data_IF_781578208587
#
_entry.id   IF_781578208587
#
_cell.length_a   1.000
_cell.length_b   1.000
_cell.length_c   1.000
_cell.angle_alpha   90.00
_cell.angle_beta   90.00
_cell.angle_gamma   90.00
#
_symmetry.space_group_name_H-M   'P 1'
#
loop_
_entity.id
_entity.type
_entity.pdbx_description
1 polymer ?
#
# COMPACT_ATOMS: atom_id res chain seq x y z
N UNK A 1 -14.44 13.10 -30.53
CA UNK A 1 -12.84 13.25 -29.49
C UNK A 1 -12.44 12.62 -30.33
N UNK A 2 -11.21 13.73 -30.94
CA UNK A 2 -10.12 13.04 -31.52
C UNK A 2 -8.64 13.25 -30.48
N UNK A 3 -8.59 12.16 -30.35
CA UNK A 3 -7.17 11.80 -29.73
C UNK A 3 -6.32 12.42 -30.51
N UNK A 4 -5.46 13.38 -29.92
CA UNK A 4 -3.97 13.87 -30.30
C UNK A 4 -3.16 13.07 -30.50
N UNK A 5 -2.55 13.07 -30.91
CA UNK A 5 -1.23 12.08 -30.78
C UNK A 5 -0.24 12.40 -30.14
N UNK A 6 -0.02 13.57 -29.52
CA UNK A 6 1.07 14.36 -29.02
C UNK A 6 0.30 13.36 -26.94
N UNK A 7 -0.81 13.76 -26.87
CA UNK A 7 -1.57 13.17 -25.69
C UNK A 7 -1.49 11.63 -25.57
N UNK A 8 -1.95 10.81 -26.83
CA UNK A 8 -1.28 9.61 -26.65
C UNK A 8 0.50 9.22 -26.59
N UNK A 9 1.04 9.81 -26.95
CA UNK A 9 2.57 9.47 -26.71
C UNK A 9 2.68 10.09 -25.50
N UNK A 10 2.29 10.91 -24.79
CA UNK A 10 2.41 12.00 -23.50
C UNK A 10 2.47 10.35 -22.12
N UNK A 11 0.92 9.52 -22.58
CA UNK A 11 0.19 8.98 -21.65
C UNK A 11 1.33 7.37 -21.88
N UNK A 12 1.86 7.34 -23.21
CA UNK A 12 2.27 5.88 -23.66
C UNK A 12 3.87 6.34 -22.56
N UNK A 13 4.34 7.51 -22.54
CA UNK A 13 6.04 7.92 -22.58
C UNK A 13 5.78 8.09 -20.68
N UNK A 14 4.87 8.58 -19.68
CA UNK A 14 4.54 8.55 -18.69
C UNK A 14 4.33 6.91 -18.35
N UNK A 15 3.74 6.12 -19.13
CA UNK A 15 3.21 5.04 -18.02
C UNK A 15 4.60 3.98 -18.44
N UNK A 16 5.85 4.61 -19.82
CA UNK A 16 7.10 3.81 -19.35
C UNK A 16 7.70 4.37 -18.42
N UNK A 17 8.17 5.86 -17.92
CA UNK A 17 8.29 5.88 -17.25
C UNK A 17 8.22 5.40 -15.78
N UNK A 18 6.65 5.46 -15.63
CA UNK A 18 6.61 4.89 -14.13
C UNK A 18 6.64 3.14 -14.36
N UNK A 19 7.02 2.60 -15.17
CA UNK A 19 7.07 1.15 -15.03
C UNK A 19 9.00 1.11 -14.80
N UNK A 20 9.01 2.37 -15.97
CA UNK A 20 10.92 2.33 -15.19
C UNK A 20 11.59 2.71 -13.91
N UNK A 21 10.58 3.66 -13.00
CA UNK A 21 10.77 4.33 -11.83
C UNK A 21 10.55 2.54 -11.29
N UNK A 22 9.59 2.07 -10.97
CA UNK A 22 9.39 0.37 -10.48
C UNK A 22 10.44 -0.16 -10.39
N UNK A 23 10.75 -0.70 -11.72
CA UNK A 23 11.68 -1.35 -11.96
C UNK A 23 13.43 -0.83 -11.14
N UNK A 24 13.28 0.26 -11.39
CA UNK A 24 14.32 1.01 -10.55
C UNK A 24 14.43 0.53 -8.69
N UNK A 25 12.87 1.18 -8.34
CA UNK A 25 13.22 0.94 -7.26
C UNK A 25 12.94 -0.67 -6.49
N UNK A 26 12.14 -1.56 -7.39
CA UNK A 26 12.22 -2.81 -6.95
C UNK A 26 13.95 -3.38 -7.02
N UNK A 27 14.64 -2.89 -7.85
CA UNK A 27 16.23 -3.39 -8.11
C UNK A 27 16.92 -2.75 -7.18
N UNK A 28 16.61 -1.69 -6.46
CA UNK A 28 17.11 -1.56 -5.15
C UNK A 28 17.02 -2.00 -3.84
N UNK A 29 15.83 -2.23 -3.95
CA UNK A 29 15.23 -3.25 -2.31
C UNK A 29 15.71 -4.39 -2.79
N UNK A 30 16.00 -5.35 -4.11
CA UNK A 30 16.66 -6.90 -3.73
C UNK A 30 17.59 -6.82 -3.07
N UNK A 31 18.63 -6.02 -2.47
CA UNK A 31 19.93 -6.57 -1.64
C UNK A 31 19.37 -6.46 -0.50
N UNK A 32 18.28 -6.21 0.05
CA UNK A 32 17.84 -6.13 1.18
C UNK A 32 16.80 -7.58 1.72
N UNK A 33 16.08 -7.65 0.76
CA UNK A 33 15.64 -9.01 0.44
C UNK A 33 16.51 -10.23 0.82
N UNK A 34 17.96 -10.11 0.69
CA UNK A 34 18.92 -10.86 0.73
C UNK A 34 19.56 -10.72 2.32
N UNK A 35 18.97 -10.08 3.51
CA UNK A 35 19.69 -9.53 4.93
C UNK A 35 18.78 -10.72 5.62
N UNK A 36 19.16 -11.23 6.35
CA UNK A 36 18.27 -12.30 7.31
C UNK A 36 17.52 -11.05 8.33
N UNK A 37 18.00 -10.23 8.87
CA UNK A 37 17.59 -9.51 10.01
C UNK A 37 16.03 -8.73 9.53
N UNK A 38 16.28 -8.50 8.07
CA UNK A 38 14.91 -7.85 7.27
C UNK A 38 14.27 -8.75 7.21
N UNK A 39 14.45 -9.75 6.42
CA UNK A 39 13.28 -11.23 6.60
C UNK A 39 12.71 -11.21 7.58
N UNK A 40 13.80 -11.45 8.44
CA UNK A 40 12.85 -11.81 10.33
C UNK A 40 11.95 -10.62 10.84
N UNK A 41 12.09 -9.28 10.30
CA UNK A 41 11.22 -8.43 10.67
C UNK A 41 9.88 -8.19 9.45
N UNK A 42 10.54 -8.61 8.22
CA UNK A 42 9.00 -8.78 7.76
C UNK A 42 8.21 -9.81 8.22
N UNK A 43 8.77 -11.16 8.76
CA UNK A 43 7.54 -12.56 9.20
C UNK A 43 7.29 -12.24 10.11
N UNK A 44 7.40 -10.86 11.25
CA UNK A 44 6.83 -10.46 12.01
C UNK A 44 5.71 -9.38 12.25
N UNK A 45 5.86 -9.32 10.63
CA UNK A 45 4.71 -8.80 10.22
C UNK A 45 3.28 -9.55 9.65
N UNK A 46 3.73 -10.84 10.15
CA UNK A 46 2.49 -11.78 9.94
C UNK A 46 1.66 -11.53 10.28
N UNK A 47 1.38 -10.95 11.27
CA UNK A 47 0.18 -10.63 12.17
C UNK A 47 -0.27 -9.18 11.48
N UNK A 48 -1.49 -9.27 11.12
CA UNK A 48 -2.41 -7.81 10.91
C UNK A 48 -2.30 -7.36 11.53
N UNK A 49 -1.77 -6.82 12.51
CA UNK A 49 -2.29 -5.71 13.33
C UNK A 49 -0.82 -4.84 13.48
N UNK A 50 0.17 -5.93 13.16
CA UNK A 50 1.84 -5.48 13.09
C UNK A 50 1.54 -5.07 11.37
N UNK A 51 1.42 -6.00 10.81
CA UNK A 51 1.47 -5.19 9.24
C UNK A 51 0.42 -3.50 8.85
N UNK A 52 -0.94 -3.67 9.89
CA UNK A 52 -1.54 -2.52 9.44
C UNK A 52 -1.01 -1.17 10.38
N UNK A 53 -0.13 -1.55 11.28
CA UNK A 53 0.46 -0.45 11.50
C UNK A 53 2.26 -0.15 11.28
N UNK A 54 2.30 -0.74 10.89
CA UNK A 54 3.88 -0.77 9.64
C UNK A 54 2.78 0.33 8.59
N UNK A 55 2.53 -0.36 7.59
CA UNK A 55 1.84 0.44 6.53
C UNK A 55 1.41 1.88 6.69
N UNK A 56 0.56 2.00 8.15
CA UNK A 56 0.20 3.18 8.93
C UNK A 56 1.46 4.15 9.05
N UNK A 57 2.60 3.72 9.24
CA UNK A 57 3.78 4.44 9.57
C UNK A 57 4.46 4.88 8.68
N UNK A 58 4.24 4.06 8.12
CA UNK A 58 5.57 4.21 6.51
C UNK A 58 5.02 5.22 5.27
N UNK A 59 3.64 5.21 5.30
CA UNK A 59 3.00 5.85 4.01
C UNK A 59 3.09 7.14 5.05
N UNK A 60 2.62 7.52 6.65
CA UNK A 60 2.24 8.81 7.35
C UNK A 60 3.82 9.12 7.19
N UNK A 61 5.08 8.41 7.23
CA UNK A 61 6.21 9.37 7.51
C UNK A 61 6.74 9.72 5.40
N UNK A 62 6.39 8.96 5.23
CA UNK A 62 6.50 9.51 3.63
C UNK A 62 5.58 10.20 2.78
N UNK A 63 4.33 10.21 3.52
CA UNK A 63 2.64 11.54 3.04
C UNK A 63 2.62 11.21 1.14
N UNK A 64 3.37 9.61 1.15
CA UNK A 64 3.26 9.34 -0.55
C UNK A 64 2.49 7.91 -0.35
N UNK A 65 1.17 7.76 -0.91
CA UNK A 65 0.78 6.14 -1.03
C UNK A 65 1.16 5.54 -1.98
N UNK A 66 1.95 6.25 -3.12
CA UNK A 66 1.89 5.82 -4.28
C UNK A 66 3.48 5.24 -4.21
N UNK A 67 4.37 5.86 -3.66
CA UNK A 67 5.49 5.70 -3.06
C UNK A 67 5.30 4.51 -1.98
N UNK A 68 4.52 4.68 -1.18
CA UNK A 68 4.50 3.55 0.13
C UNK A 68 3.98 2.00 -0.69
N UNK A 69 3.13 2.16 -1.77
CA UNK A 69 2.48 1.07 -2.13
C UNK A 69 4.03 0.46 -3.42
N UNK A 70 4.45 1.13 -4.00
CA UNK A 70 5.32 1.23 -5.08
C UNK A 70 7.23 0.18 -4.05
N UNK A 71 7.04 0.69 -3.06
CA UNK A 71 7.97 0.08 -2.14
C UNK A 71 7.45 -1.46 -1.54
N UNK A 72 6.29 -1.04 -1.64
CA UNK A 72 5.81 -2.43 -1.10
C UNK A 72 5.63 -3.45 -2.63
N UNK A 73 5.61 -3.56 -3.40
CA UNK A 73 5.49 -3.58 -4.94
C UNK A 73 6.87 -4.10 -5.12
N UNK A 74 7.91 -3.47 -5.03
CA UNK A 74 9.11 -3.84 -5.26
C UNK A 74 9.35 -4.66 -4.09
N UNK A 75 9.20 -5.11 -3.13
CA UNK A 75 9.25 -5.78 -1.93
C UNK A 75 8.45 -7.70 -2.42
N UNK A 76 7.53 -7.11 -2.68
CA UNK A 76 6.65 -8.51 -3.34
C UNK A 76 7.43 -8.78 -4.65
N UNK A 77 8.08 -8.16 -5.20
CA UNK A 77 8.80 -8.60 -6.29
C UNK A 77 9.82 -9.69 -5.88
N UNK A 78 10.85 -9.70 -5.00
CA UNK A 78 11.51 -10.38 -4.06
C UNK A 78 11.20 -11.62 -3.75
N UNK A 79 10.11 -12.19 -3.48
CA UNK A 79 9.17 -12.93 -2.94
C UNK A 79 9.15 -12.84 -1.21
N UNK A 80 9.41 -11.69 -0.86
CA UNK A 80 9.53 -12.05 0.52
C UNK A 80 7.85 -11.56 1.27
N UNK A 81 7.44 -11.37 0.75
CA UNK A 81 6.25 -10.97 1.32
C UNK A 81 4.99 -11.99 0.69
N UNK A 82 4.36 -12.31 1.48
CA UNK A 82 2.78 -13.33 1.37
C UNK A 82 1.67 -12.49 0.91
N UNK A 83 0.73 -12.88 0.49
CA UNK A 83 -0.57 -12.31 0.22
C UNK A 83 -1.08 -11.72 1.27
N UNK A 84 -1.33 -12.54 2.40
CA UNK A 84 -1.69 -12.52 4.02
C UNK A 84 -1.07 -11.64 4.59
N UNK A 85 -0.02 -11.03 4.39
CA UNK A 85 0.99 -10.20 4.94
C UNK A 85 0.45 -9.08 4.12
N UNK A 86 0.54 -8.94 3.03
CA UNK A 86 0.47 -7.52 2.04
C UNK A 86 -0.88 -6.98 2.30
N UNK A 87 -2.14 -7.47 2.46
CA UNK A 87 -3.54 -7.06 2.34
C UNK A 87 -3.52 -6.35 4.14
N UNK A 88 -3.17 -6.47 5.23
CA UNK A 88 -2.89 -5.57 6.09
C UNK A 88 -1.93 -4.52 5.77
N UNK A 89 -0.82 -4.84 5.31
CA UNK A 89 0.02 -3.73 5.30
C UNK A 89 -0.72 -2.13 4.17
N UNK A 90 -1.39 -2.82 3.02
CA UNK A 90 -2.04 -1.99 1.99
C UNK A 90 -3.30 -1.08 2.86
N UNK A 91 -3.84 -2.22 4.07
CA UNK A 91 -4.99 -1.47 4.95
C UNK A 91 -4.25 -0.63 5.66
N UNK A 92 -3.39 -0.14 6.20
CA UNK A 92 -2.51 0.38 6.68
C UNK A 92 -2.21 1.29 6.31
N UNK A 93 -1.68 1.43 5.23
CA UNK A 93 -1.20 2.73 3.98
C UNK A 93 -2.37 3.53 3.67
N UNK A 94 -3.75 2.68 3.66
CA UNK A 94 -5.43 3.76 3.70
C UNK A 94 -5.28 4.36 4.79
N UNK A 95 -4.91 4.37 5.70
CA UNK A 95 -5.10 4.78 7.02
C UNK A 95 -3.51 6.23 7.54
N UNK A 96 -2.67 5.56 6.76
CA UNK A 96 -1.15 6.50 7.02
C UNK A 96 -1.52 7.53 6.17
N UNK A 97 -2.25 7.72 4.97
CA UNK A 97 -2.66 8.90 3.78
C UNK A 97 -3.56 10.01 4.68
N UNK A 98 -4.35 9.31 5.50
CA UNK A 98 -4.74 10.67 6.17
C UNK A 98 -4.10 11.61 7.19
N UNK A 99 -2.53 11.03 7.33
CA UNK A 99 -1.76 12.12 8.28
C UNK A 99 -1.51 13.42 7.27
N UNK A 100 -2.05 12.91 6.16
CA UNK A 100 -1.11 14.56 5.59
C UNK A 100 -2.59 15.24 5.52
N UNK A 101 -3.72 14.92 5.44
CA UNK A 101 -4.92 15.69 6.14
C UNK A 101 -4.74 16.34 6.99
N UNK A 102 -4.64 15.31 7.73
CA UNK A 102 -4.59 16.02 9.19
C UNK A 102 -3.43 17.08 9.51
N UNK A 103 -2.62 16.87 8.83
CA UNK A 103 -1.35 17.59 8.88
C UNK A 103 -1.68 19.20 8.32
N UNK A 104 -2.58 18.53 7.05
CA UNK A 104 -2.86 19.78 5.86
C UNK A 104 -4.32 20.96 6.88
N UNK A 105 -5.13 20.19 7.53
CA UNK A 105 -5.89 20.74 8.95
C UNK A 105 -5.42 21.46 9.62
N UNK A 106 -3.55 21.57 10.29
CA UNK A 106 -3.60 22.10 11.06
C UNK A 106 -3.28 23.72 10.92
N UNK A 107 -3.94 24.79 11.85
CA UNK A 107 -4.12 25.79 11.31
C UNK A 107 -4.90 26.27 10.33
N UNK A 108 -5.61 25.23 9.69
CA UNK A 108 -7.10 25.87 8.85
C UNK A 108 -8.28 25.97 9.72
N UNK A 109 -9.55 26.25 8.99
CA UNK A 109 -10.50 26.46 9.37
C UNK A 109 -11.57 25.17 10.10
N UNK A 110 -12.50 25.13 10.89
CA UNK A 110 -13.34 24.28 11.14
C UNK A 110 -13.37 23.58 10.26
N UNK A 111 -14.20 23.98 8.89
CA UNK A 111 -14.56 22.86 7.68
C UNK A 111 -13.17 21.74 7.18
N UNK A 112 -12.46 22.35 6.93
CA UNK A 112 -11.00 21.92 7.02
C UNK A 112 -10.67 20.77 7.54
N UNK A 113 -10.36 20.68 8.80
CA UNK A 113 -10.17 20.17 10.18
C UNK A 113 -11.80 18.73 10.22
N UNK A 114 -13.03 18.72 9.71
CA UNK A 114 -14.07 18.74 9.69
C UNK A 114 -13.54 17.21 8.78
N UNK A 115 -13.57 18.07 7.41
CA UNK A 115 -12.86 17.18 6.40
C UNK A 115 -11.73 16.30 6.59
N UNK A 116 -10.92 16.17 7.16
CA UNK A 116 -10.12 15.90 7.75
C UNK A 116 -10.19 14.33 8.75
N UNK A 117 -11.14 14.77 9.66
CA UNK A 117 -11.73 14.21 10.53
C UNK A 117 -12.06 12.59 9.75
N UNK A 118 -13.69 13.42 9.13
CA UNK A 118 -14.45 12.47 7.78
C UNK A 118 -13.60 11.94 7.39
N UNK A 119 -12.18 11.83 6.43
CA UNK A 119 -11.53 11.06 6.11
C UNK A 119 -10.36 10.19 6.57
N UNK A 120 -10.44 10.28 7.85
CA UNK A 120 -9.52 9.17 8.94
C UNK A 120 -10.49 8.45 9.48
N UNK A 121 -12.49 9.02 9.50
CA UNK A 121 -12.77 7.97 10.25
C UNK A 121 -13.20 7.04 9.06
N UNK A 122 -13.51 7.68 7.44
CA UNK A 122 -13.80 6.64 6.69
C UNK A 122 -12.90 5.79 6.48
N UNK A 123 -11.85 5.49 6.65
CA UNK A 123 -10.73 4.72 6.07
C UNK A 123 -10.32 3.91 7.33
N UNK A 124 -10.42 4.65 8.86
CA UNK A 124 -10.35 3.36 9.75
C UNK A 124 -11.61 2.36 10.07
N UNK A 125 -12.51 2.85 9.48
CA UNK A 125 -14.28 2.17 9.90
C UNK A 125 -13.79 1.28 8.13
N UNK A 126 -13.61 1.64 7.26
CA UNK A 126 -13.52 0.91 6.24
C UNK A 126 -12.56 -0.13 6.14
N UNK A 127 -11.23 0.31 6.93
CA UNK A 127 -10.17 -0.73 7.07
C UNK A 127 -10.59 -2.07 8.12
N UNK A 128 -11.59 -1.55 9.43
CA UNK A 128 -11.91 -2.53 10.13
C UNK A 128 -13.03 -3.59 9.31
N UNK A 129 -13.96 -3.17 8.66
CA UNK A 129 -14.98 -4.01 7.90
C UNK A 129 -14.21 -4.67 6.64
N UNK A 130 -13.41 -4.32 6.20
CA UNK A 130 -12.88 -4.92 5.13
C UNK A 130 -11.83 -6.15 6.26
N UNK A 131 -11.51 -5.57 6.86
CA UNK A 131 -10.18 -6.59 7.79
C UNK A 131 -11.12 -7.84 8.15
N UNK A 132 -12.27 -7.65 9.06
CA UNK A 132 -13.06 -8.12 9.52
C UNK A 132 -13.64 -8.98 8.61
N UNK A 133 -14.49 -8.60 7.13
CA UNK A 133 -14.78 -9.87 6.55
C UNK A 133 -13.86 -10.09 5.41
N UNK A 134 -12.67 -9.91 5.40
CA UNK A 134 -11.55 -10.87 4.80
C UNK A 134 -11.28 -11.66 5.44
N UNK A 135 -11.21 -11.63 6.70
CA UNK A 135 -10.56 -12.78 7.64
C UNK A 135 -11.57 -13.73 7.97
N UNK A 136 -12.72 -13.01 7.96
CA UNK A 136 -14.22 -13.87 8.49
C UNK A 136 -14.36 -15.13 7.37
N UNK A 137 -14.02 -14.09 5.91
CA UNK A 137 -14.71 -15.16 5.31
C UNK A 137 -13.21 -15.91 4.50
N UNK A 138 -12.10 -15.76 4.71
CA UNK A 138 -11.21 -16.65 4.74
C UNK A 138 -11.20 -17.61 5.76
N UNK A 139 -11.44 -17.60 6.88
CA UNK A 139 -11.86 -18.55 7.98
C UNK A 139 -13.19 -20.14 7.61
N UNK A 140 -14.21 -19.24 6.82
CA UNK A 140 -14.70 -20.04 6.28
C UNK A 140 -14.37 -21.01 4.67
N UNK A 141 -13.76 -19.94 4.02
CA UNK A 141 -13.41 -20.78 2.55
C UNK A 141 -12.08 -20.92 2.37
N UNK A 142 -11.13 -20.88 2.88
CA UNK A 142 -9.74 -21.60 3.19
C UNK A 142 -8.72 -20.96 1.86
N UNK A 143 -8.73 -19.79 1.26
CA UNK A 143 -8.32 -19.11 0.88
C UNK A 143 -6.46 -19.43 0.68
N UNK A 144 -6.64 -20.91 -0.06
CA UNK A 144 -5.32 -21.29 -0.51
C UNK A 144 -4.00 -20.22 -1.02
N UNK A 145 -4.64 -19.12 -1.30
CA UNK A 145 -3.56 -18.17 -1.72
C UNK A 145 -3.08 -17.34 -1.02
N UNK A 146 -3.29 -17.42 -0.02
CA UNK A 146 -2.64 -16.04 1.22
C UNK A 146 -1.56 -16.96 1.23
N UNK A 147 -0.71 -17.98 1.43
CA UNK A 147 0.84 -18.22 2.10
C UNK A 147 1.26 -18.33 0.26
N UNK A 148 0.75 -17.80 -0.44
CA UNK A 148 1.70 -17.63 -1.82
C UNK A 148 2.05 -15.85 -1.91
N UNK A 149 3.08 -16.08 -2.52
CA UNK A 149 3.86 -14.72 -2.92
C UNK A 149 3.19 -14.03 -4.10
N UNK A 150 2.70 -12.87 -3.50
CA UNK A 150 1.71 -11.61 -4.15
C UNK A 150 2.84 -11.10 -5.21
N UNK A 151 2.26 -10.97 -6.87
CA UNK A 151 3.21 -9.91 -7.45
C UNK A 151 2.69 -8.64 -7.59
N UNK A 152 3.36 -7.68 -8.17
CA UNK A 152 2.96 -6.25 -8.44
C UNK A 152 1.44 -6.02 -8.91
N UNK A 153 1.21 -6.87 -9.62
CA UNK A 153 -0.11 -6.79 -10.17
C UNK A 153 -1.25 -6.80 -9.12
N UNK A 154 -1.01 -7.97 -8.56
CA UNK A 154 -2.12 -8.08 -7.52
C UNK A 154 -2.34 -7.18 -6.46
N UNK A 155 -1.29 -6.52 -5.75
CA UNK A 155 -0.84 -5.80 -5.19
C UNK A 155 -1.24 -4.44 -5.54
N UNK A 156 -1.42 -4.08 -6.74
CA UNK A 156 -2.11 -2.88 -7.01
C UNK A 156 -3.62 -2.90 -7.10
N UNK A 157 -4.68 -4.01 -7.48
CA UNK A 157 -5.64 -4.49 -7.98
C UNK A 157 -6.45 -4.69 -6.57
N UNK A 158 -5.69 -4.40 -5.19
CA UNK A 158 -6.19 -4.60 -3.82
C UNK A 158 -6.02 -3.18 -3.15
N UNK A 159 -5.04 -2.34 -3.61
CA UNK A 159 -5.19 -0.54 -3.07
C UNK A 159 -6.35 -0.19 -3.82
#
# INVERSE_FOLDING_TARGET
>A
MNLDISILLGLLGGLALFLYGMQMMSDAVKPLADVPEFTNILTRFSNPILGLLLGTCVTGIIQSSAASIGILQALCFTGAIKFGSAIPIIMGQNIGTCVTAIISSIGAGRDAKRAAAVHLYFNLIGTIIFMCAFYGLNAILHFDFMDNTINAAGIASVH
#
